data_IF_271044306592
#
_entry.id   IF_271044306592
#
_cell.length_a   1.000
_cell.length_b   1.000
_cell.length_c   1.000
_cell.angle_alpha   90.00
_cell.angle_beta   90.00
_cell.angle_gamma   90.00
#
_symmetry.space_group_name_H-M   'P 1'
#
loop_
_entity.id
_entity.type
_entity.pdbx_description
1 polymer ?
#
# COMPACT_ATOMS: atom_id res chain seq x y z
N UNK A 1 -69.28 -35.61 -32.81
CA UNK A 1 -69.34 -36.07 -31.35
C UNK A 1 -67.91 -36.89 -31.32
N UNK A 2 -67.17 -36.61 -30.61
CA UNK A 2 -66.03 -35.66 -30.19
C UNK A 2 -64.90 -35.76 -30.06
N UNK A 3 -64.39 -35.65 -31.07
CA UNK A 3 -62.56 -35.58 -31.51
C UNK A 3 -62.08 -33.88 -30.75
N UNK A 4 -62.77 -33.31 -30.96
CA UNK A 4 -62.23 -31.70 -30.27
C UNK A 4 -61.64 -31.52 -28.68
N UNK A 5 -61.98 -32.16 -28.06
CA UNK A 5 -61.98 -31.86 -26.60
C UNK A 5 -61.07 -32.43 -25.89
N UNK A 6 -60.41 -33.96 -26.68
CA UNK A 6 -59.65 -34.91 -26.31
C UNK A 6 -58.11 -33.87 -26.08
N UNK A 7 -57.92 -33.52 -27.65
CA UNK A 7 -56.54 -32.91 -28.31
C UNK A 7 -56.36 -31.30 -27.24
N UNK A 8 -57.65 -30.85 -26.36
CA UNK A 8 -57.45 -29.63 -25.99
C UNK A 8 -56.68 -30.26 -24.89
N UNK A 9 -57.16 -30.82 -24.23
CA UNK A 9 -56.75 -31.17 -23.03
C UNK A 9 -55.79 -32.00 -22.77
N UNK A 10 -55.08 -32.33 -23.40
CA UNK A 10 -53.46 -32.91 -23.55
C UNK A 10 -52.26 -31.95 -24.28
N UNK A 11 -52.80 -30.96 -25.06
CA UNK A 11 -52.07 -29.56 -25.50
C UNK A 11 -51.81 -28.52 -24.19
N UNK A 12 -52.90 -28.57 -23.44
CA UNK A 12 -53.45 -27.94 -21.94
C UNK A 12 -52.21 -28.23 -20.07
N UNK A 13 -52.52 -29.38 -20.64
CA UNK A 13 -51.72 -30.69 -19.49
C UNK A 13 -50.29 -30.32 -19.85
N UNK A 14 -49.87 -30.83 -21.28
CA UNK A 14 -48.38 -30.88 -21.63
C UNK A 14 -47.93 -29.35 -21.77
N UNK A 15 -48.18 -28.20 -22.00
CA UNK A 15 -48.13 -26.45 -21.58
C UNK A 15 -48.03 -26.17 -19.46
N UNK A 16 -49.04 -26.94 -19.22
CA UNK A 16 -48.52 -27.08 -17.89
C UNK A 16 -47.60 -27.53 -16.79
N UNK A 17 -47.44 -29.11 -17.87
CA UNK A 17 -46.56 -30.06 -17.11
C UNK A 17 -44.88 -29.13 -17.66
N UNK A 18 -44.83 -28.80 -18.46
CA UNK A 18 -43.94 -27.88 -19.54
C UNK A 18 -43.60 -26.86 -17.91
N UNK A 19 -44.47 -25.53 -17.93
CA UNK A 19 -44.52 -24.91 -17.20
C UNK A 19 -43.74 -25.42 -15.83
N UNK A 20 -44.30 -26.28 -15.33
CA UNK A 20 -44.30 -26.90 -13.75
C UNK A 20 -42.84 -27.31 -14.03
N UNK A 21 -42.14 -28.26 -15.14
CA UNK A 21 -40.56 -28.55 -15.40
C UNK A 21 -40.00 -27.19 -15.56
N UNK A 22 -40.20 -26.17 -15.67
CA UNK A 22 -39.10 -25.09 -16.00
C UNK A 22 -39.39 -24.15 -14.88
N UNK A 23 -40.03 -24.45 -14.24
CA UNK A 23 -40.33 -23.64 -12.40
C UNK A 23 -39.64 -24.36 -11.95
N UNK A 24 -39.44 -25.43 -11.99
CA UNK A 24 -38.58 -26.53 -10.77
C UNK A 24 -36.85 -26.89 -11.19
N UNK A 25 -36.69 -26.43 -12.56
CA UNK A 25 -35.37 -26.27 -13.03
C UNK A 25 -35.03 -25.03 -12.64
N UNK A 26 -36.03 -24.06 -13.08
CA UNK A 26 -35.31 -22.86 -12.63
C UNK A 26 -35.11 -22.45 -11.07
N UNK A 27 -36.22 -23.20 -10.27
CA UNK A 27 -35.94 -22.97 -8.62
C UNK A 27 -34.58 -23.88 -8.38
N UNK A 28 -34.16 -25.38 -8.98
CA UNK A 28 -33.52 -25.82 -8.71
C UNK A 28 -31.61 -25.09 -8.92
N UNK A 29 -31.90 -24.52 -10.08
CA UNK A 29 -30.75 -23.42 -10.09
C UNK A 29 -30.45 -22.45 -9.37
N UNK A 30 -31.77 -21.50 -8.87
CA UNK A 30 -31.23 -20.70 -8.26
C UNK A 30 -31.21 -21.31 -7.01
N UNK A 31 -31.62 -22.24 -6.23
CA UNK A 31 -31.12 -22.64 -4.85
C UNK A 31 -30.09 -23.16 -4.72
N UNK A 32 -29.79 -23.85 -5.82
CA UNK A 32 -27.99 -24.37 -6.15
C UNK A 32 -27.01 -23.58 -6.37
N UNK A 33 -27.53 -22.20 -7.10
CA UNK A 33 -26.18 -21.40 -6.91
C UNK A 33 -26.05 -20.21 -5.75
N UNK A 34 -27.46 -20.03 -4.89
CA UNK A 34 -27.44 -19.82 -3.77
C UNK A 34 -26.57 -20.32 -2.36
N UNK A 35 -26.72 -21.70 -2.48
CA UNK A 35 -25.98 -22.84 -2.15
C UNK A 35 -24.24 -22.89 -2.60
N UNK A 36 -24.65 -23.09 -3.37
CA UNK A 36 -22.83 -22.88 -4.18
C UNK A 36 -21.93 -22.13 -3.87
N UNK A 37 -22.73 -20.09 -3.96
CA UNK A 37 -22.17 -19.17 -3.44
C UNK A 37 -21.50 -18.95 -1.74
N UNK A 38 -22.69 -19.65 -1.12
CA UNK A 38 -22.95 -19.77 0.40
C UNK A 38 -21.52 -20.74 0.84
N UNK A 39 -21.54 -21.62 0.07
CA UNK A 39 -20.50 -22.88 0.21
C UNK A 39 -19.07 -22.23 -0.18
N UNK A 40 -18.99 -21.63 -1.19
CA UNK A 40 -17.69 -20.80 -1.62
C UNK A 40 -17.30 -20.06 -0.77
N UNK A 41 -17.89 -19.27 -0.08
CA UNK A 41 -17.71 -18.14 0.97
C UNK A 41 -17.30 -18.66 2.02
N UNK A 42 -17.81 -19.85 2.77
CA UNK A 42 -17.76 -20.43 4.00
C UNK A 42 -16.38 -21.29 3.41
N UNK A 43 -15.60 -21.50 2.19
CA UNK A 43 -14.85 -22.44 2.08
C UNK A 43 -13.63 -21.42 1.81
N UNK A 44 -13.71 -20.57 0.91
CA UNK A 44 -12.84 -19.51 0.48
C UNK A 44 -12.90 -18.24 1.53
N UNK A 45 -13.38 -18.44 2.57
CA UNK A 45 -13.61 -16.85 3.43
C UNK A 45 -13.00 -16.52 3.43
N UNK A 46 -13.12 -14.64 2.51
CA UNK A 46 -11.71 -13.98 2.50
C UNK A 46 -12.17 -13.30 3.53
N UNK A 47 -10.98 -13.52 4.40
CA UNK A 47 -10.83 -12.86 5.80
C UNK A 47 -9.97 -11.31 5.22
N UNK A 48 -11.51 -10.48 5.18
CA UNK A 48 -11.33 -9.32 5.17
C UNK A 48 -10.38 -9.08 6.26
N UNK A 49 -9.16 -9.26 6.47
CA UNK A 49 -8.47 -8.49 7.48
C UNK A 49 -8.97 -7.46 7.62
N UNK A 50 -9.31 -6.97 8.93
CA UNK A 50 -9.81 -5.43 9.11
C UNK A 50 -8.33 -4.62 8.75
N UNK A 51 -8.48 -3.65 7.88
CA UNK A 51 -7.88 -2.57 8.22
C UNK A 51 -6.73 -2.70 9.72
N UNK A 52 -5.76 -3.02 9.81
CA UNK A 52 -5.20 -2.99 11.05
C UNK A 52 -5.84 -1.29 11.74
N UNK A 53 -6.15 -1.34 12.67
CA UNK A 53 -6.28 -0.20 13.73
C UNK A 53 -5.20 1.00 13.29
N UNK A 54 -5.70 2.04 12.96
CA UNK A 54 -3.90 3.24 12.62
C UNK A 54 -3.25 2.91 13.61
N UNK A 55 -2.30 2.46 13.79
CA UNK A 55 -1.11 2.67 14.66
C UNK A 55 -1.19 3.75 15.46
N UNK A 56 -0.95 3.67 16.52
CA UNK A 56 -1.46 4.52 17.58
C UNK A 56 0.25 5.80 17.80
N UNK A 57 1.02 5.40 16.85
CA UNK A 57 2.15 6.14 16.61
C UNK A 57 1.52 7.75 16.43
N UNK A 58 0.12 7.98 16.02
CA UNK A 58 -0.02 9.40 15.69
C UNK A 58 -0.58 10.03 17.19
N UNK A 59 -0.77 9.41 18.20
CA UNK A 59 -1.20 10.24 19.07
C UNK A 59 -0.13 10.31 20.19
N UNK A 60 1.24 9.98 19.74
CA UNK A 60 2.67 11.05 20.26
C UNK A 60 2.66 11.77 19.64
N UNK A 61 2.51 13.66 20.32
CA UNK A 61 2.68 14.36 19.03
C UNK A 61 4.44 14.81 19.02
N UNK A 62 4.30 15.14 18.07
CA UNK A 62 5.50 14.94 17.26
C UNK A 62 5.88 17.04 17.41
N UNK A 63 7.25 17.39 18.00
CA UNK A 63 7.29 18.99 17.97
C UNK A 63 7.34 19.63 16.91
N UNK A 64 6.60 20.77 15.93
CA UNK A 64 6.44 20.93 15.44
C UNK A 64 7.65 21.51 14.25
N UNK A 65 8.87 21.54 15.03
CA UNK A 65 10.50 21.98 14.51
C UNK A 65 10.83 20.68 14.08
N UNK A 66 10.53 19.25 14.52
CA UNK A 66 10.83 17.83 14.13
C UNK A 66 9.90 17.39 12.94
N UNK A 67 8.39 18.20 13.04
CA UNK A 67 7.93 17.66 11.67
C UNK A 67 8.24 17.36 10.36
N UNK A 68 8.63 16.63 10.07
CA UNK A 68 9.21 16.28 8.31
C UNK A 68 8.46 15.73 7.90
N UNK A 69 8.10 16.26 6.09
CA UNK A 69 6.81 16.46 5.47
C UNK A 69 6.59 14.77 5.27
N UNK A 70 5.82 14.47 5.12
CA UNK A 70 5.81 12.85 4.55
C UNK A 70 5.03 13.02 3.08
N UNK A 71 4.33 14.19 2.80
CA UNK A 71 3.72 14.14 1.58
C UNK A 71 4.11 15.40 0.59
N UNK A 72 5.30 15.25 -0.01
CA UNK A 72 6.05 16.27 -0.69
C UNK A 72 5.39 16.07 -1.98
N UNK A 73 4.35 15.85 -2.63
CA UNK A 73 3.72 15.46 -3.96
C UNK A 73 2.46 16.28 -3.57
N UNK A 74 1.98 17.32 -4.29
CA UNK A 74 1.03 18.26 -3.92
C UNK A 74 -0.04 18.06 -4.84
N UNK A 75 -1.11 17.74 -4.25
CA UNK A 75 -1.88 18.26 -3.14
C UNK A 75 -1.92 17.97 -2.02
N UNK A 76 -1.75 18.00 -0.59
CA UNK A 76 -1.94 17.53 0.33
C UNK A 76 -3.57 17.54 0.80
N UNK A 77 -3.74 15.86 1.55
CA UNK A 77 -5.39 15.71 2.01
C UNK A 77 -5.55 14.80 2.87
N UNK A 78 -5.62 14.77 4.11
CA UNK A 78 -5.94 14.09 4.85
C UNK A 78 -6.43 12.55 4.62
N UNK A 79 -6.88 12.11 3.71
CA UNK A 79 -6.82 10.57 3.02
C UNK A 79 -5.71 10.20 2.69
N UNK A 80 -5.35 11.12 1.50
CA UNK A 80 -3.73 10.41 1.17
C UNK A 80 -2.75 9.89 1.65
N UNK A 81 -2.60 11.38 3.35
CA UNK A 81 -1.56 11.53 3.97
C UNK A 81 -1.54 10.30 4.99
N UNK A 82 -2.98 9.71 5.16
CA UNK A 82 -3.16 8.44 6.31
C UNK A 82 -3.34 7.36 5.60
N UNK A 83 -3.28 6.85 4.37
CA UNK A 83 -2.97 6.00 3.17
C UNK A 83 -1.17 6.11 2.86
N UNK A 84 -0.58 6.97 3.28
CA UNK A 84 0.87 6.92 3.24
C UNK A 84 1.46 6.12 4.19
N UNK A 85 0.18 5.98 5.84
CA UNK A 85 0.80 5.50 7.05
C UNK A 85 1.34 6.73 7.91
N UNK A 86 0.67 7.77 7.47
CA UNK A 86 1.77 8.97 7.88
C UNK A 86 0.64 9.86 9.06
N UNK A 87 0.79 10.68 9.85
CA UNK A 87 0.13 11.70 10.40
C UNK A 87 -0.30 12.64 10.07
N UNK A 88 -1.77 13.31 10.11
CA UNK A 88 -2.63 14.44 9.56
C UNK A 88 -2.78 15.53 10.87
N UNK A 89 -2.37 16.46 10.92
CA UNK A 89 -2.86 18.12 11.52
C UNK A 89 -4.11 18.96 9.98
N UNK A 90 -4.76 18.99 10.77
CA UNK A 90 -5.59 20.30 10.09
C UNK A 90 -4.49 21.25 9.68
N UNK A 91 -5.00 21.58 8.39
CA UNK A 91 -4.41 23.27 8.68
C UNK A 91 -4.71 24.41 9.49
N UNK A 92 -5.82 24.29 9.72
CA UNK A 92 -6.45 25.04 10.42
C UNK A 92 -6.07 25.23 11.74
N UNK A 93 -5.46 24.00 12.62
CA UNK A 93 -4.47 23.57 13.59
C UNK A 93 -3.20 24.23 13.81
N UNK A 94 -2.50 25.04 12.76
CA UNK A 94 -1.50 25.07 12.05
C UNK A 94 -1.32 26.31 11.51
N UNK A 95 -0.26 27.36 11.51
CA UNK A 95 -0.25 28.21 10.44
C UNK A 95 -0.27 27.80 8.98
N UNK A 96 -0.87 26.89 8.36
CA UNK A 96 -1.01 26.92 7.04
C UNK A 96 -2.40 27.30 6.62
N UNK A 97 -1.64 27.38 5.35
CA UNK A 97 -3.19 27.78 4.58
C UNK A 97 -3.30 27.06 3.45
N UNK A 98 -4.56 26.69 2.53
CA UNK A 98 -5.16 26.09 1.76
C UNK A 98 -3.81 26.10 0.59
N UNK A 99 -3.58 27.92 -0.03
CA UNK A 99 -2.09 27.19 -0.97
C UNK A 99 -0.95 27.09 -0.46
N UNK A 100 -0.82 26.96 0.77
CA UNK A 100 0.53 25.99 0.98
C UNK A 100 0.31 24.14 1.30
N UNK A 101 -1.19 24.14 1.70
CA UNK A 101 -1.52 22.81 1.00
C UNK A 101 -1.03 22.29 -0.82
N UNK A 102 -1.45 23.01 -1.07
CA UNK A 102 -0.74 22.82 -3.04
C UNK A 102 0.57 23.30 -3.48
N UNK A 103 0.59 24.36 -2.86
CA UNK A 103 2.40 24.81 -3.42
C UNK A 103 3.41 23.95 -3.05
N UNK A 104 4.57 23.14 -3.66
CA UNK A 104 5.73 22.01 -3.30
C UNK A 104 6.57 22.88 -2.79
N UNK A 105 6.80 24.25 -2.57
CA UNK A 105 7.64 24.59 -2.13
C UNK A 105 7.39 25.32 -0.90
N UNK A 106 6.23 25.26 -0.20
CA UNK A 106 5.70 25.36 1.33
C UNK A 106 7.18 24.82 2.24
N UNK A 107 7.65 25.65 2.88
CA UNK A 107 8.65 25.17 3.94
C UNK A 107 8.53 25.55 5.32
N UNK A 108 7.10 25.53 5.48
CA UNK A 108 6.77 25.78 7.08
C UNK A 108 6.47 24.36 7.64
N UNK A 109 5.61 24.35 8.55
CA UNK A 109 5.48 23.25 9.82
C UNK A 109 4.26 22.14 8.44
N UNK A 110 4.63 20.89 8.06
CA UNK A 110 3.70 20.49 7.47
C UNK A 110 2.62 19.76 7.93
N UNK A 111 1.07 19.88 7.69
CA UNK A 111 -0.17 19.35 7.98
C UNK A 111 0.05 17.70 7.62
N UNK A 112 0.92 17.31 6.54
CA UNK A 112 1.31 15.52 6.66
C UNK A 112 2.91 15.44 7.25
N UNK A 113 2.81 14.59 8.27
CA UNK A 113 4.34 14.56 8.58
C UNK A 113 4.27 13.07 9.08
N UNK A 114 5.78 12.76 9.29
CA UNK A 114 6.01 11.08 9.52
C UNK A 114 5.91 11.13 11.46
N UNK A 115 5.48 10.31 11.94
CA UNK A 115 5.25 9.93 13.44
C UNK A 115 6.43 9.99 14.40
N UNK A 116 6.71 9.48 15.39
CA UNK A 116 7.76 9.60 15.92
C UNK A 116 8.20 7.87 16.00
N UNK A 117 7.25 7.03 15.70
CA UNK A 117 7.79 5.51 15.50
C UNK A 117 7.64 5.31 14.16
N UNK A 118 7.94 6.05 13.17
CA UNK A 118 8.16 5.90 11.73
C UNK A 118 9.43 5.04 11.70
N UNK A 119 9.51 3.73 11.04
CA UNK A 119 10.93 2.76 11.05
C UNK A 119 10.95 2.66 9.40
N UNK A 120 11.86 3.62 8.94
CA UNK A 120 11.84 3.23 7.52
C UNK A 120 12.47 1.94 7.10
N UNK A 121 13.61 2.08 7.44
CA UNK A 121 14.82 0.68 7.24
C UNK A 121 15.64 0.50 8.46
N UNK A 122 15.40 -0.90 8.89
CA UNK A 122 16.63 -1.12 10.13
C UNK A 122 17.96 -1.97 9.09
N UNK A 123 18.57 -1.57 10.28
CA UNK A 123 20.08 -2.17 10.07
C UNK A 123 20.21 -3.58 9.99
N UNK A 124 20.59 -4.56 9.48
CA UNK A 124 20.83 -5.60 9.21
C UNK A 124 22.30 -6.38 9.86
N UNK A 125 22.45 -7.31 8.88
CA UNK A 125 24.40 -7.45 9.16
C UNK A 125 25.20 -6.57 9.27
N UNK A 126 25.88 -5.94 9.72
CA UNK A 126 27.05 -4.89 10.11
C UNK A 126 29.02 -5.62 10.71
N UNK A 127 29.46 -5.26 8.99
CA UNK A 127 30.89 -5.74 9.23
C UNK A 127 31.63 -4.36 8.86
N UNK A 128 32.53 -4.79 10.23
CA UNK A 128 33.50 -3.28 10.73
C UNK A 128 34.85 -3.70 10.18
N UNK A 129 35.29 -2.34 9.34
CA UNK A 129 36.89 -3.30 9.28
C UNK A 129 37.78 -1.44 9.52
N UNK A 130 39.23 -1.60 9.83
CA UNK A 130 40.01 -0.23 9.64
C UNK A 130 39.90 0.80 8.76
N UNK A 131 39.15 0.40 7.67
CA UNK A 131 38.78 0.99 6.52
C UNK A 131 37.68 1.71 6.34
N UNK A 132 36.52 1.35 7.10
CA UNK A 132 35.24 1.27 6.99
C UNK A 132 33.84 0.62 7.82
N UNK A 133 33.16 1.13 7.05
CA UNK A 133 31.80 0.22 7.92
C UNK A 133 30.64 -0.41 6.17
N UNK A 134 30.58 -1.51 6.45
CA UNK A 134 29.67 -1.81 5.46
C UNK A 134 28.27 -2.72 6.02
N UNK A 135 26.95 -2.63 5.78
CA UNK A 135 26.03 -2.82 6.65
C UNK A 135 24.54 -2.74 5.72
N UNK A 136 23.88 -4.18 5.81
CA UNK A 136 22.75 -3.96 4.71
C UNK A 136 21.25 -3.62 5.70
N UNK A 137 20.96 -2.94 4.77
CA UNK A 137 19.70 -1.90 5.08
C UNK A 137 18.36 -2.91 4.63
N UNK A 138 16.86 -3.18 5.56
CA UNK A 138 15.77 -3.55 4.72
C UNK A 138 14.75 -2.90 5.41
N UNK A 139 14.06 -2.68 4.38
CA UNK A 139 12.50 -1.28 4.81
C UNK A 139 12.15 -2.32 5.16
N UNK A 140 11.22 -2.10 6.21
CA UNK A 140 10.28 -2.74 7.19
C UNK A 140 8.76 -2.50 6.87
N UNK A 141 8.38 -0.46 6.69
CA UNK A 141 7.19 -0.65 6.22
C UNK A 141 6.93 0.21 5.07
N UNK A 142 6.10 -0.28 4.02
CA UNK A 142 5.71 0.63 3.01
C UNK A 142 6.65 2.44 2.92
N UNK A 143 6.87 2.65 2.35
CA UNK A 143 7.65 4.49 2.52
C UNK A 143 6.04 5.60 2.09
N UNK A 144 4.89 4.93 1.49
CA UNK A 144 4.09 5.59 0.74
C UNK A 144 4.17 6.08 -0.41
N UNK A 145 5.68 5.67 -0.98
CA UNK A 145 5.93 5.93 -2.48
C UNK A 145 6.07 4.87 -3.27
N UNK A 146 5.75 5.47 -4.71
CA UNK A 146 5.97 3.88 -5.63
C UNK A 146 7.29 3.58 -5.82
N UNK A 147 7.64 2.61 -6.28
CA UNK A 147 8.71 1.58 -6.35
C UNK A 147 10.15 1.56 -5.24
N UNK A 148 9.66 1.47 -3.98
CA UNK A 148 10.33 1.14 -2.80
C UNK A 148 11.42 0.29 -3.03
N UNK A 149 12.81 0.08 -2.73
CA UNK A 149 13.76 -0.34 -2.79
C UNK A 149 13.59 -1.24 -1.24
N UNK A 150 13.68 -2.98 -1.43
CA UNK A 150 13.28 -3.26 0.17
C UNK A 150 14.36 -3.39 0.53
N UNK A 151 15.62 -3.50 -0.18
CA UNK A 151 16.73 -4.23 0.50
C UNK A 151 18.08 -2.83 -0.06
N UNK A 152 18.93 -2.43 1.00
CA UNK A 152 19.64 -1.55 -0.12
C UNK A 152 21.02 -1.79 0.92
N UNK A 153 22.82 -1.49 0.53
CA UNK A 153 23.71 -1.95 1.20
C UNK A 153 23.91 0.00 1.67
N UNK A 154 24.98 -0.46 2.69
CA UNK A 154 25.08 1.11 3.15
C UNK A 154 26.96 0.48 3.31
N UNK A 155 27.64 1.55 2.81
CA UNK A 155 28.79 1.08 2.75
C UNK A 155 29.03 3.20 3.46
N UNK A 156 30.18 2.99 4.63
CA UNK A 156 31.07 3.74 4.98
C UNK A 156 32.61 3.69 4.59
N UNK A 157 33.34 4.52 4.03
CA UNK A 157 34.34 4.81 3.90
C UNK A 157 35.27 5.98 4.87
N UNK A 158 36.28 5.22 5.80
CA UNK A 158 37.30 6.04 6.02
C UNK A 158 37.95 6.59 5.36
N UNK A 159 37.98 7.99 4.45
CA UNK A 159 38.44 8.63 3.94
C UNK A 159 40.06 9.27 4.22
N UNK A 160 39.81 9.83 6.01
CA UNK A 160 41.18 10.80 6.44
C UNK A 160 40.72 10.70 7.90
N UNK A 161 41.44 11.01 8.97
CA UNK A 161 40.85 11.10 10.51
C UNK A 161 39.87 12.33 10.74
N UNK A 162 39.41 13.36 9.60
CA UNK A 162 38.41 14.18 9.64
C UNK A 162 37.05 13.68 8.30
N UNK A 163 37.56 12.99 7.86
CA UNK A 163 36.39 12.78 6.51
C UNK A 163 35.96 11.33 6.36
N UNK A 164 34.82 11.27 6.65
CA UNK A 164 34.60 10.03 6.33
C UNK A 164 32.98 10.30 4.55
N UNK A 165 32.92 8.84 4.45
CA UNK A 165 31.89 8.54 2.65
C UNK A 165 30.84 7.98 2.85
N UNK A 166 29.60 8.29 3.04
CA UNK A 166 28.72 7.06 2.78
C UNK A 166 27.71 7.34 1.79
N UNK A 167 27.52 5.64 1.64
CA UNK A 167 26.88 5.16 0.72
C UNK A 167 25.93 4.43 0.68
N UNK A 168 24.61 4.66 -0.06
CA UNK A 168 23.41 3.85 -0.07
C UNK A 168 23.11 3.35 -0.93
N UNK A 169 23.30 2.30 -1.78
CA UNK A 169 23.46 1.71 -2.89
C UNK A 169 21.92 0.30 -3.31
N UNK A 170 21.15 0.16 -3.63
CA UNK A 170 21.07 -0.90 -4.33
C UNK A 170 21.53 -2.34 -4.56
N UNK A 171 21.28 -3.59 -4.37
CA UNK A 171 22.38 -4.36 -4.61
C UNK A 171 21.79 -4.42 -6.10
N UNK A 172 23.77 -4.92 -6.85
CA UNK A 172 23.19 -4.93 -8.29
C UNK A 172 22.73 -5.91 -8.73
N UNK A 173 21.61 -6.05 -9.26
CA UNK A 173 21.21 -7.34 -10.00
C UNK A 173 21.97 -7.27 -11.13
N UNK A 174 22.47 -6.87 -11.79
CA UNK A 174 23.65 -6.73 -13.14
C UNK A 174 24.34 -5.86 -12.53
N UNK A 175 25.82 -6.17 -12.88
CA UNK A 175 26.78 -4.94 -12.72
C UNK A 175 26.88 -3.89 -13.82
N UNK A 176 25.98 -2.92 -13.73
CA UNK A 176 25.93 -1.56 -13.98
C UNK A 176 25.41 -0.52 -13.96
N UNK A 177 25.34 0.92 -12.66
CA UNK A 177 24.86 1.65 -12.90
C UNK A 177 25.55 3.07 -12.75
N UNK A 178 24.94 3.80 -13.55
CA UNK A 178 25.75 5.19 -14.34
C UNK A 178 26.39 5.81 -12.57
N UNK A 179 27.32 5.41 -11.86
CA UNK A 179 28.02 6.42 -11.05
C UNK A 179 28.55 7.29 -11.92
N UNK A 180 28.18 8.89 -11.48
CA UNK A 180 28.86 9.35 -11.99
C UNK A 180 30.39 9.49 -12.27
N UNK A 181 31.47 9.40 -13.58
CA UNK A 181 32.62 9.19 -13.29
C UNK A 181 33.03 10.48 -12.41
N UNK A 182 33.71 9.82 -11.45
CA UNK A 182 34.12 10.63 -10.45
C UNK A 182 35.77 11.26 -10.97
N UNK A 183 36.11 11.93 -11.52
CA UNK A 183 37.24 12.83 -11.71
C UNK A 183 38.13 12.19 -10.58
N UNK A 184 38.82 11.87 -10.99
CA UNK A 184 40.36 11.38 -10.21
C UNK A 184 41.13 12.76 -10.09
N UNK A 185 40.92 13.67 -9.65
CA UNK A 185 41.67 14.34 -9.31
C UNK A 185 43.15 13.99 -7.82
N UNK A 186 43.49 12.64 -8.12
CA UNK A 186 45.20 12.87 -7.93
C UNK A 186 45.70 14.38 -7.42
N UNK A 187 46.40 14.83 -6.27
CA UNK A 187 47.42 15.82 -6.08
C UNK A 187 48.35 15.83 -6.94
#
# INVERSE_FOLDING_TARGET
MDGGKYAFLTEEKRRSNCKRKTLYALAVIVVGSAVGTILFFAIHGTSFKKPDKPDDSCSIEVPYNEKFDCHPDRPVSEKECLKRGCCYKPASDLTVTEDDLIDSRFLGVPSCYYSSKYVGYEIGNISSTTDGIAATLSRKIPSGFPRDIQRVNLEVVFIDDASLRIKVRRKPQFSMRWDTFGLNIKP
#
